data_IF_996104031664
#
_entry.id   IF_996104031664
#
_cell.length_a   1.000
_cell.length_b   1.000
_cell.length_c   1.000
_cell.angle_alpha   90.00
_cell.angle_beta   90.00
_cell.angle_gamma   90.00
#
_symmetry.space_group_name_H-M   'P 1'
#
loop_
_entity.id
_entity.type
_entity.pdbx_description
1 polymer ?
#
# COMPACT_ATOMS: atom_id res chain seq x y z
N UNK A 1 -24.16 -21.80 -8.37
CA UNK A 1 -24.13 -20.02 -8.04
C UNK A 1 -23.69 -19.68 -9.91
N UNK A 2 -24.78 -18.96 -10.25
CA UNK A 2 -24.24 -19.03 -11.65
C UNK A 2 -22.51 -17.76 -12.19
N UNK A 3 -21.77 -18.23 -13.11
CA UNK A 3 -20.85 -17.08 -12.75
C UNK A 3 -21.08 -15.96 -13.19
N UNK A 4 -21.52 -15.75 -13.98
CA UNK A 4 -22.70 -14.18 -14.71
C UNK A 4 -23.14 -13.33 -13.62
N UNK A 5 -23.14 -13.76 -12.57
CA UNK A 5 -24.13 -13.58 -11.69
C UNK A 5 -23.07 -13.04 -10.56
N UNK A 6 -21.71 -13.42 -10.18
CA UNK A 6 -20.71 -13.48 -9.72
C UNK A 6 -19.97 -12.48 -10.64
N UNK A 7 -19.21 -12.36 -11.82
CA UNK A 7 -18.63 -11.31 -12.52
C UNK A 7 -19.63 -9.97 -12.53
N UNK A 8 -20.68 -9.74 -12.23
CA UNK A 8 -21.65 -8.96 -12.51
C UNK A 8 -21.61 -8.48 -11.14
N UNK A 9 -21.88 -8.77 -9.56
CA UNK A 9 -21.36 -8.15 -8.76
C UNK A 9 -20.02 -7.62 -8.26
N UNK A 10 -19.29 -8.63 -8.70
CA UNK A 10 -17.93 -8.03 -8.61
C UNK A 10 -17.07 -7.01 -9.65
N UNK A 11 -17.69 -7.08 -10.28
CA UNK A 11 -17.59 -5.66 -11.17
C UNK A 11 -18.70 -4.57 -10.93
N UNK A 12 -19.78 -4.71 -9.82
CA UNK A 12 -20.44 -3.49 -9.76
C UNK A 12 -19.40 -2.40 -8.96
N UNK A 13 -18.68 -2.63 -8.16
CA UNK A 13 -17.34 -1.21 -7.55
C UNK A 13 -17.13 -0.79 -8.69
N UNK A 14 -16.36 -1.50 -9.63
CA UNK A 14 -15.51 -0.77 -10.51
C UNK A 14 -16.20 0.04 -11.38
N UNK A 15 -17.37 -0.43 -11.25
CA UNK A 15 -18.36 0.47 -12.06
C UNK A 15 -18.74 2.02 -10.91
N UNK A 16 -19.08 1.76 -10.27
CA UNK A 16 -19.39 2.66 -9.05
C UNK A 16 -18.20 3.62 -8.98
N UNK A 17 -16.80 3.15 -9.01
CA UNK A 17 -15.57 4.00 -9.33
C UNK A 17 -15.65 5.13 -10.56
N UNK A 18 -16.54 5.13 -11.58
CA UNK A 18 -16.64 6.51 -12.66
C UNK A 18 -17.36 7.44 -11.14
N UNK A 19 -17.00 8.27 -10.89
CA UNK A 19 -17.51 9.23 -10.19
C UNK A 19 -17.44 10.54 -10.93
N UNK A 20 -18.63 11.40 -11.79
CA UNK A 20 -18.77 12.86 -12.58
C UNK A 20 -17.70 12.41 -13.86
N UNK A 21 -17.42 10.85 -14.17
CA UNK A 21 -16.78 11.02 -15.80
C UNK A 21 -15.20 10.85 -14.88
N UNK A 22 -14.75 10.78 -13.79
CA UNK A 22 -13.63 10.48 -13.47
C UNK A 22 -13.75 8.80 -12.74
N UNK A 23 -12.54 8.18 -12.84
CA UNK A 23 -11.90 7.14 -12.40
C UNK A 23 -11.69 7.37 -10.56
N UNK A 24 -11.68 7.13 -10.00
CA UNK A 24 -11.33 6.99 -8.80
C UNK A 24 -10.46 5.31 -8.34
N UNK A 25 -10.59 4.98 -8.95
CA UNK A 25 -10.04 3.35 -8.80
C UNK A 25 -10.63 2.74 -7.76
N UNK A 26 -10.07 2.18 -6.86
CA UNK A 26 -10.91 1.19 -5.43
C UNK A 26 -11.32 2.15 -4.85
N UNK A 27 -12.66 1.90 -5.23
CA UNK A 27 -13.97 3.20 -4.76
C UNK A 27 -13.74 2.91 -2.77
N UNK A 28 -14.03 1.19 -2.46
CA UNK A 28 -13.55 1.48 -1.17
C UNK A 28 -12.47 2.10 -0.35
N UNK A 29 -10.94 1.80 -1.06
CA UNK A 29 -9.87 2.59 -0.22
C UNK A 29 -10.29 4.29 -0.48
N UNK A 30 -10.74 4.60 -1.51
CA UNK A 30 -11.19 6.05 -1.69
C UNK A 30 -11.62 6.86 -0.86
N UNK A 31 -12.76 6.08 -0.09
CA UNK A 31 -14.21 6.22 0.58
C UNK A 31 -13.26 6.62 1.74
N UNK A 32 -12.79 5.65 2.30
CA UNK A 32 -11.91 5.30 3.58
C UNK A 32 -10.56 6.72 4.02
N UNK A 33 -9.90 6.78 2.34
CA UNK A 33 -8.98 7.34 2.52
C UNK A 33 -9.62 9.17 3.29
N UNK A 34 -10.83 9.38 2.30
CA UNK A 34 -11.49 10.65 2.69
C UNK A 34 -12.39 10.44 4.06
N UNK A 35 -12.44 9.72 5.09
CA UNK A 35 -12.83 9.11 5.87
C UNK A 35 -12.02 9.57 6.36
N UNK A 36 -10.73 8.73 6.78
CA UNK A 36 -9.69 9.09 7.52
C UNK A 36 -9.12 10.53 7.45
N UNK A 37 -8.97 11.54 6.19
CA UNK A 37 -8.83 12.68 6.17
C UNK A 37 -9.45 13.18 7.37
N UNK A 38 -11.30 13.34 7.48
CA UNK A 38 -12.46 14.11 8.18
C UNK A 38 -11.93 13.60 9.46
N UNK A 39 -11.44 12.44 9.87
CA UNK A 39 -11.88 12.34 10.69
C UNK A 39 -10.84 12.65 12.14
N UNK A 40 -9.40 13.03 11.01
CA UNK A 40 -7.81 13.54 11.71
C UNK A 40 -8.82 15.01 11.59
N UNK A 41 -9.28 15.98 10.74
CA UNK A 41 -9.70 16.75 10.89
C UNK A 41 -10.39 17.23 12.42
N UNK A 42 -11.24 16.37 12.46
CA UNK A 42 -12.37 16.63 13.91
C UNK A 42 -11.40 15.87 14.86
N UNK A 43 -10.16 15.66 14.96
CA UNK A 43 -9.27 15.36 16.01
C UNK A 43 -9.82 13.90 16.79
N UNK A 44 -10.68 13.08 15.77
CA UNK A 44 -11.09 11.82 16.26
C UNK A 44 -10.13 10.81 15.88
N UNK A 45 -8.85 10.95 16.49
CA UNK A 45 -7.43 9.98 16.41
C UNK A 45 -8.07 7.97 16.29
N UNK A 46 -9.18 7.87 17.30
CA UNK A 46 -9.05 6.42 17.13
C UNK A 46 -10.31 5.88 16.19
N UNK A 47 -11.15 6.88 15.24
CA UNK A 47 -12.15 7.06 14.11
C UNK A 47 -10.82 6.93 12.99
N UNK A 48 -9.74 7.70 13.06
CA UNK A 48 -8.77 8.08 12.08
C UNK A 48 -7.82 6.73 11.84
N UNK A 49 -7.71 6.35 13.00
CA UNK A 49 -6.98 4.82 12.91
C UNK A 49 -7.68 3.89 12.36
N UNK A 50 -8.39 3.55 12.73
CA UNK A 50 -9.48 2.51 12.12
C UNK A 50 -10.06 3.22 10.82
N UNK A 51 -10.31 4.03 10.31
CA UNK A 51 -10.67 4.01 8.72
C UNK A 51 -9.17 3.79 7.71
N UNK A 52 -7.75 3.90 8.61
CA UNK A 52 -6.76 3.54 8.10
C UNK A 52 -6.42 2.07 8.04
N UNK A 53 -6.91 1.61 8.86
CA UNK A 53 -7.09 -0.07 8.95
C UNK A 53 -8.02 -0.83 7.46
N UNK A 54 -9.09 -0.12 7.93
CA UNK A 54 -10.24 -0.42 6.65
C UNK A 54 -9.85 -0.08 5.59
N UNK A 55 -8.81 0.94 5.19
CA UNK A 55 -8.63 1.31 3.96
C UNK A 55 -7.39 0.24 3.45
N UNK A 56 -6.44 -0.16 4.53
CA UNK A 56 -5.27 -1.17 4.05
C UNK A 56 -5.60 -2.63 3.41
N UNK A 57 -7.08 -2.57 3.86
CA UNK A 57 -7.58 -4.07 3.22
C UNK A 57 -7.88 -4.35 1.67
N UNK A 58 -7.89 -2.58 1.55
CA UNK A 58 -8.08 -2.64 -0.38
C UNK A 58 -6.89 -2.14 -1.41
N UNK A 59 -6.06 -1.52 -0.94
CA UNK A 59 -5.30 -0.67 -1.14
C UNK A 59 -4.00 -0.62 -0.34
N UNK A 60 -2.48 -0.82 -1.26
CA UNK A 60 -1.37 -0.61 -0.22
C UNK A 60 -0.36 0.53 0.23
N UNK A 61 -1.22 1.68 -0.41
CA UNK A 61 -0.82 2.90 -0.14
C UNK A 61 0.59 3.29 0.57
N UNK A 62 1.54 3.76 -0.18
CA UNK A 62 2.47 4.23 1.10
C UNK A 62 2.11 4.85 1.80
N UNK A 63 0.99 6.36 1.20
CA UNK A 63 0.73 7.07 2.35
C UNK A 63 -0.20 6.42 3.48
N UNK A 64 -0.67 5.90 3.12
CA UNK A 64 -2.23 4.83 4.44
C UNK A 64 -0.91 4.24 5.33
N UNK A 65 0.13 3.78 4.83
CA UNK A 65 0.97 2.70 5.78
C UNK A 65 1.65 3.48 6.52
N UNK A 66 2.18 4.85 5.87
CA UNK A 66 3.02 6.02 6.78
C UNK A 66 2.20 6.55 7.73
N UNK A 67 1.03 6.52 7.68
CA UNK A 67 -0.06 7.06 8.30
C UNK A 67 -0.19 6.03 9.52
N UNK A 68 -0.66 4.98 9.22
CA UNK A 68 -0.42 3.88 10.28
C UNK A 68 0.82 3.81 11.02
N UNK A 69 1.74 4.16 10.63
CA UNK A 69 3.36 3.92 11.34
C UNK A 69 3.12 4.91 12.18
N UNK A 70 2.76 6.25 11.48
CA UNK A 70 2.94 7.49 12.78
C UNK A 70 1.84 7.40 13.87
N UNK A 71 0.20 6.60 13.45
CA UNK A 71 -0.50 6.84 14.59
C UNK A 71 -0.09 5.72 16.10
N UNK A 72 0.78 4.75 15.19
CA UNK A 72 1.34 3.69 15.92
C UNK A 72 2.46 4.14 17.15
N UNK A 73 3.37 4.81 16.65
CA UNK A 73 4.18 5.49 17.31
C UNK A 73 4.00 6.51 18.18
N UNK A 74 2.82 7.43 17.67
CA UNK A 74 1.96 8.37 18.54
C UNK A 74 1.23 7.99 19.77
N UNK A 75 0.59 6.93 19.46
CA UNK A 75 -0.75 6.87 20.69
C UNK A 75 -0.51 5.04 21.25
N UNK A 76 0.61 4.07 20.66
CA UNK A 76 0.92 2.70 21.13
C UNK A 76 0.05 2.28 21.85
N UNK A 77 -1.12 1.85 20.49
CA UNK A 77 -2.29 1.01 20.72
C UNK A 77 -2.40 0.82 19.50
N UNK A 78 -2.28 -0.31 19.23
CA UNK A 78 -2.07 -1.60 17.83
C UNK A 78 -3.58 -2.08 18.31
N UNK A 79 -4.43 -1.94 19.11
CA UNK A 79 -6.11 -2.10 19.48
C UNK A 79 -6.64 -1.22 18.36
N UNK A 80 -6.54 0.36 18.27
CA UNK A 80 -7.04 1.16 17.55
C UNK A 80 -7.04 0.68 15.54
N UNK A 81 -6.51 0.08 15.13
CA UNK A 81 -6.27 -0.01 13.97
C UNK A 81 -7.09 -1.68 13.46
N UNK A 82 -8.13 -2.00 13.83
CA UNK A 82 -9.48 -2.59 13.76
C UNK A 82 -10.39 -2.51 12.82
N UNK A 83 -10.46 -2.54 11.47
CA UNK A 83 -11.39 -2.51 10.36
C UNK A 83 -12.64 -2.38 11.08
N UNK A 84 -13.83 -1.88 10.61
CA UNK A 84 -15.18 -2.22 10.85
C UNK A 84 -15.43 -3.94 10.54
N UNK A 85 -16.40 -4.55 10.98
CA UNK A 85 -17.08 -5.56 10.56
C UNK A 85 -17.62 -5.88 9.73
N UNK A 86 -18.42 -4.59 9.25
CA UNK A 86 -19.08 -4.63 7.67
C UNK A 86 -18.02 -4.71 6.38
N UNK A 87 -17.10 -3.76 7.09
CA UNK A 87 -15.90 -3.49 5.95
C UNK A 87 -15.14 -4.62 5.71
N UNK A 88 -15.21 -5.50 6.67
CA UNK A 88 -14.51 -7.17 6.77
C UNK A 88 -15.24 -8.12 6.02
N UNK A 89 -16.38 -7.45 5.80
CA UNK A 89 -17.29 -8.94 5.54
C UNK A 89 -17.34 -8.64 3.92
N UNK A 90 -17.09 -7.49 3.81
CA UNK A 90 -17.05 -7.08 1.80
C UNK A 90 -15.61 -7.57 1.26
N UNK A 91 -14.58 -6.96 2.30
CA UNK A 91 -13.37 -7.41 1.53
C UNK A 91 -13.79 -9.24 1.81
N UNK A 92 -14.03 -9.61 2.81
CA UNK A 92 -13.68 -11.28 2.20
C UNK A 92 -14.72 -11.68 1.41
N UNK A 93 -16.13 -11.24 1.30
CA UNK A 93 -17.09 -11.56 -0.38
C UNK A 93 -15.62 -11.24 -1.34
N UNK A 94 -15.23 -9.97 -1.26
CA UNK A 94 -15.07 -9.80 -2.39
C UNK A 94 -13.83 -10.27 -2.87
N UNK A 95 -12.95 -10.77 -1.88
CA UNK A 95 -11.63 -11.69 -2.02
C UNK A 95 -11.95 -13.08 -2.55
N UNK A 96 -13.10 -13.75 -1.85
CA UNK A 96 -13.95 -15.21 -2.44
C UNK A 96 -14.61 -14.94 -3.93
N UNK A 97 -15.16 -13.79 -4.07
CA UNK A 97 -15.32 -13.83 -5.38
C UNK A 97 -14.49 -13.44 -6.68
N UNK A 98 -13.58 -12.90 -6.24
CA UNK A 98 -11.96 -13.19 -7.28
C UNK A 98 -11.37 -14.17 -7.31
N UNK A 99 -11.45 -15.06 -6.17
CA UNK A 99 -10.63 -16.19 -5.93
C UNK A 99 -11.18 -17.41 -7.38
N UNK A 100 -12.71 -17.38 -7.19
CA UNK A 100 -13.94 -17.91 -7.66
C UNK A 100 -14.26 -17.28 -9.10
N UNK A 101 -14.06 -16.40 -10.11
CA UNK A 101 -14.02 -15.95 -10.76
C UNK A 101 -12.02 -16.32 -11.43
N UNK A 102 -11.30 -15.79 -11.00
CA UNK A 102 -10.20 -16.48 -11.33
C UNK A 102 -10.18 -18.02 -11.82
N UNK A 103 -10.70 -19.05 -10.71
CA UNK A 103 -10.77 -20.46 -10.58
C UNK A 103 -11.83 -20.55 -12.07
N UNK A 104 -12.76 -19.62 -12.27
CA UNK A 104 -13.57 -19.87 -13.31
C UNK A 104 -12.94 -19.86 -14.92
N UNK A 105 -12.27 -18.91 -14.56
CA UNK A 105 -11.56 -18.18 -15.84
C UNK A 105 -10.39 -19.04 -16.08
N UNK A 106 -9.35 -19.70 -15.45
CA UNK A 106 -8.24 -20.69 -15.21
C UNK A 106 -8.68 -22.11 -16.02
N UNK A 107 -9.67 -22.47 -15.19
CA UNK A 107 -10.23 -23.94 -15.83
C UNK A 107 -11.27 -24.45 -16.63
N UNK A 108 -12.66 -23.21 -16.70
CA UNK A 108 -13.33 -23.16 -17.77
C UNK A 108 -13.46 -22.59 -19.16
N UNK A 109 -11.73 -21.91 -19.50
CA UNK A 109 -11.09 -21.69 -20.55
C UNK A 109 -11.26 -22.42 -22.03
N UNK A 110 -12.22 -22.45 -22.52
CA UNK A 110 -12.52 -23.46 -23.88
C UNK A 110 -11.44 -23.00 -24.91
N UNK A 111 -10.31 -23.86 -25.20
CA UNK A 111 -8.96 -23.42 -26.05
C UNK A 111 -8.46 -24.62 -26.98
N UNK A 112 -8.76 -24.52 -28.52
CA UNK A 112 -8.62 -25.75 -29.51
C UNK A 112 -9.57 -26.60 -29.48
N UNK A 113 -11.06 -26.36 -29.34
CA UNK A 113 -12.04 -27.53 -28.71
C UNK A 113 -11.79 -28.12 -27.73
N UNK A 114 -11.30 -27.89 -27.20
CA UNK A 114 -10.99 -28.75 -25.22
C UNK A 114 -10.92 -27.62 -24.41
N UNK A 115 -10.92 -28.57 -23.37
CA UNK A 115 -11.39 -28.10 -21.92
C UNK A 115 -9.84 -28.14 -21.65
N UNK A 116 -9.23 -27.59 -20.98
CA UNK A 116 -7.69 -27.66 -19.62
C UNK A 116 -8.24 -29.08 -19.17
N UNK A 117 -6.86 -29.71 -19.00
CA UNK A 117 -6.51 -31.03 -18.04
C UNK A 117 -7.05 -31.05 -16.60
N UNK A 118 -8.03 -31.57 -15.74
CA UNK A 118 -8.12 -31.77 -14.53
C UNK A 118 -6.52 -31.53 -14.22
N UNK A 119 -6.01 -30.94 -13.34
CA UNK A 119 -5.00 -30.96 -11.82
C UNK A 119 -5.45 -31.59 -10.84
N UNK A 120 -4.61 -32.52 -9.80
CA UNK A 120 -4.85 -32.71 -8.76
C UNK A 120 -5.01 -31.66 -7.55
N UNK A 121 -4.50 -30.28 -7.73
CA UNK A 121 -5.22 -29.59 -7.34
C UNK A 121 -7.11 -29.07 -7.67
N UNK A 122 -7.28 -29.04 -8.62
CA UNK A 122 -8.61 -29.22 -8.89
C UNK A 122 -10.01 -29.53 -7.78
N UNK A 123 -9.47 -30.98 -6.68
CA UNK A 123 -10.21 -31.54 -6.35
C UNK A 123 -10.08 -31.43 -4.73
N UNK A 124 -9.03 -30.08 -4.51
CA UNK A 124 -8.94 -29.72 -3.18
C UNK A 124 -10.02 -29.27 -3.32
N UNK A 125 -10.73 -28.99 -2.19
CA UNK A 125 -11.50 -27.85 -1.31
C UNK A 125 -11.07 -26.47 -1.59
N UNK A 126 -12.27 -26.19 -2.04
CA UNK A 126 -12.15 -24.64 -2.57
C UNK A 126 -11.83 -22.95 -1.01
N UNK A 127 -10.73 -22.94 -1.15
CA UNK A 127 -9.58 -21.85 -0.20
C UNK A 127 -10.71 -20.93 0.20
N UNK A 128 -11.83 -21.15 1.65
CA UNK A 128 -12.29 -19.89 1.99
C UNK A 128 -11.51 -18.96 2.47
N UNK A 129 -10.24 -19.20 2.95
CA UNK A 129 -9.72 -18.63 4.17
C UNK A 129 -9.36 -17.22 3.21
N UNK A 130 -9.53 -16.17 4.48
CA UNK A 130 -9.12 -14.61 3.73
C UNK A 130 -8.51 -14.02 5.11
N UNK A 131 -7.36 -13.86 5.15
CA UNK A 131 -6.66 -13.36 5.98
C UNK A 131 -7.17 -11.77 5.80
N UNK A 132 -7.02 -10.97 7.21
CA UNK A 132 -7.50 -9.74 7.04
C UNK A 132 -6.08 -9.02 7.70
N UNK A 133 -5.45 -9.62 8.25
CA UNK A 133 -4.10 -9.16 9.22
C UNK A 133 -3.15 -8.40 8.27
N UNK A 134 -2.66 -7.21 8.61
CA UNK A 134 -1.97 -6.45 8.08
C UNK A 134 -0.43 -7.12 8.39
N UNK A 135 -0.04 -7.81 7.47
CA UNK A 135 1.58 -8.43 7.69
C UNK A 135 2.60 -7.44 7.20
N UNK A 136 2.46 -6.28 6.86
CA UNK A 136 3.82 -5.25 6.71
C UNK A 136 4.70 -4.88 7.77
N UNK A 137 5.59 -5.08 7.41
CA UNK A 137 7.27 -4.62 8.60
C UNK A 137 7.37 -3.68 8.28
N UNK A 138 6.71 -2.60 9.56
CA UNK A 138 6.98 -1.31 9.42
C UNK A 138 8.10 -1.08 10.01
N UNK A 139 8.54 -1.76 10.72
CA UNK A 139 9.92 -1.62 11.78
C UNK A 139 10.85 -1.95 10.58
N UNK A 140 11.41 -2.44 9.57
CA UNK A 140 11.81 -2.82 8.30
C UNK A 140 11.85 -1.42 7.36
N UNK A 141 11.18 -0.51 7.28
CA UNK A 141 10.92 0.52 6.87
C UNK A 141 12.12 1.90 7.86
N UNK A 142 12.10 1.78 8.76
CA UNK A 142 13.09 2.76 9.48
C UNK A 142 14.63 1.65 9.70
N UNK A 143 14.75 0.61 9.14
CA UNK A 143 15.86 0.02 9.13
C UNK A 143 16.31 0.21 7.20
N UNK A 144 15.93 0.69 6.88
CA UNK A 144 16.25 0.79 5.31
C UNK A 144 18.12 1.48 5.26
N UNK A 145 18.03 2.14 6.34
CA UNK A 145 19.22 3.03 6.07
C UNK A 145 19.65 3.05 7.41
N UNK A 146 20.86 2.79 7.26
CA UNK A 146 21.99 3.09 8.62
C UNK A 146 22.35 4.36 8.68
N UNK A 147 23.13 4.77 9.84
CA UNK A 147 23.19 6.43 9.80
C UNK A 147 24.73 6.92 9.34
N UNK A 148 25.72 5.76 8.72
CA UNK A 148 26.98 5.91 7.67
C UNK A 148 25.99 6.23 6.45
N UNK A 149 24.95 5.52 5.97
CA UNK A 149 24.57 5.77 4.62
C UNK A 149 23.81 6.71 4.23
N UNK A 150 23.16 7.54 5.42
CA UNK A 150 22.74 9.26 5.57
C UNK A 150 23.63 9.80 5.81
N UNK A 151 24.53 9.82 6.25
CA UNK A 151 25.72 10.77 6.42
C UNK A 151 26.45 10.82 4.30
N UNK A 152 26.50 9.88 4.13
CA UNK A 152 26.95 9.50 2.40
C UNK A 152 25.92 9.93 2.04
N UNK A 153 24.38 9.85 1.76
CA UNK A 153 23.23 10.34 0.90
C UNK A 153 23.61 11.82 1.32
N UNK A 154 23.64 12.06 2.26
CA UNK A 154 24.04 13.95 2.57
C UNK A 154 24.62 14.64 1.89
N UNK A 155 25.89 13.96 1.66
CA UNK A 155 27.29 14.92 1.46
C UNK A 155 26.72 15.66 0.15
N UNK A 156 26.79 16.62 0.21
CA UNK A 156 27.11 17.29 -1.08
C UNK A 156 28.19 16.99 -2.63
N UNK A 157 28.86 16.76 -1.89
CA UNK A 157 30.02 16.32 -2.81
C UNK A 157 29.58 15.00 -2.95
N UNK A 158 29.64 14.46 -4.60
CA UNK A 158 29.43 12.63 -4.73
C UNK A 158 30.39 12.08 -4.35
N UNK A 159 30.21 11.41 -3.45
CA UNK A 159 31.42 10.12 -3.09
C UNK A 159 31.36 9.10 -4.36
N UNK A 160 31.97 8.24 -4.37
CA UNK A 160 32.40 7.35 -6.04
C UNK A 160 31.36 6.68 -6.24
N UNK A 161 30.84 6.08 -4.65
CA UNK A 161 29.85 4.83 -4.46
C UNK A 161 28.33 5.85 -4.26
N UNK A 162 28.24 6.90 -4.31
CA UNK A 162 26.92 7.59 -4.15
C UNK A 162 25.32 6.76 -5.08
N UNK A 163 26.08 6.32 -6.40
CA UNK A 163 25.41 5.84 -7.04
C UNK A 163 24.41 4.42 -6.87
N UNK A 164 26.06 3.54 -6.10
CA UNK A 164 26.09 2.37 -5.95
C UNK A 164 24.99 2.51 -4.75
N UNK A 165 24.93 3.21 -3.93
CA UNK A 165 24.52 3.48 -2.47
C UNK A 165 22.49 3.47 -2.78
N UNK A 166 22.69 4.28 -3.89
CA UNK A 166 20.92 4.99 -4.58
C UNK A 166 20.50 3.73 -4.91
N UNK A 167 21.57 2.48 -5.73
CA UNK A 167 20.81 1.40 -6.48
C UNK A 167 20.22 -0.17 -5.21
N UNK A 168 21.07 0.26 -4.15
CA UNK A 168 21.25 -0.57 -3.11
C UNK A 168 19.86 -0.68 -2.01
N UNK A 169 20.28 0.65 -1.89
CA UNK A 169 18.62 1.51 -1.29
C UNK A 169 17.45 0.94 -1.97
N UNK A 170 17.48 1.20 -3.25
CA UNK A 170 16.06 1.28 -4.26
C UNK A 170 15.61 -0.65 -4.11
N UNK A 171 16.66 -1.27 -4.09
CA UNK A 171 16.83 -2.99 -3.84
C UNK A 171 16.20 -3.08 -2.66
N UNK A 172 16.68 -2.62 -1.67
CA UNK A 172 15.43 -3.11 -0.07
C UNK A 172 14.57 -2.26 -0.26
N UNK A 173 14.57 -0.85 -0.52
CA UNK A 173 13.03 -0.49 -0.91
C UNK A 173 11.81 -1.28 -1.63
N UNK A 174 12.19 -1.87 -2.80
CA UNK A 174 11.64 -3.07 -3.52
C UNK A 174 11.43 -4.28 -2.94
N UNK A 175 11.78 -4.52 -1.65
CA UNK A 175 11.52 -5.45 -1.01
C UNK A 175 10.01 -5.39 -0.08
N UNK A 176 9.91 -4.15 0.14
CA UNK A 176 8.30 -3.31 0.90
C UNK A 176 7.75 -3.12 -0.46
N UNK A 177 7.95 -2.74 -1.56
CA UNK A 177 7.49 -1.90 -2.24
C UNK A 177 7.54 -2.33 -3.77
N UNK A 178 7.50 -3.48 -4.21
CA UNK A 178 8.32 -4.31 -5.94
C UNK A 178 8.10 -3.07 -6.70
N UNK A 179 7.30 -1.95 -6.90
CA UNK A 179 7.11 -1.45 -8.24
C UNK A 179 8.11 0.26 -7.85
N UNK A 180 8.39 0.39 -6.87
CA UNK A 180 9.39 1.37 -6.26
C UNK A 180 10.25 1.56 -6.68
N UNK A 181 10.42 2.86 -7.68
CA UNK A 181 11.82 3.07 -8.33
C UNK A 181 12.41 4.50 -7.70
N UNK A 182 13.87 4.91 -7.89
CA UNK A 182 14.26 6.52 -7.32
C UNK A 182 13.68 7.34 -8.10
N UNK A 183 13.56 8.25 -7.83
CA UNK A 183 13.24 9.64 -8.35
C UNK A 183 13.59 10.49 -8.04
N UNK A 184 13.96 11.17 -7.07
CA UNK A 184 15.01 12.16 -6.47
C UNK A 184 15.84 11.98 -5.23
N UNK A 185 16.67 12.97 -4.81
CA UNK A 185 17.30 13.01 -3.55
C UNK A 185 17.16 14.88 -3.46
N UNK A 186 17.00 14.80 -2.08
CA UNK A 186 17.06 16.61 -1.65
C UNK A 186 17.44 16.97 -0.72
N UNK A 187 18.24 18.30 -0.35
CA UNK A 187 18.49 18.77 1.08
C UNK A 187 18.25 19.82 1.19
N UNK A 188 17.49 20.32 1.72
CA UNK A 188 16.69 21.99 1.81
C UNK A 188 16.04 22.32 2.99
N UNK A 189 16.18 23.71 2.75
CA UNK A 189 14.69 23.99 4.50
C UNK A 189 13.52 24.01 4.23
N UNK A 190 13.60 24.17 2.07
CA UNK A 190 12.84 24.81 1.97
C UNK A 190 11.51 23.12 1.91
N UNK A 191 9.91 23.55 2.10
CA UNK A 191 8.85 22.38 1.70
C UNK A 191 8.66 21.71 0.61
N UNK A 192 8.28 20.61 0.42
CA UNK A 192 8.41 19.92 -0.94
C UNK A 192 7.59 19.05 -1.14
N UNK A 193 6.41 18.89 -2.21
CA UNK A 193 6.12 17.94 -2.52
C UNK A 193 6.49 16.22 -3.34
N UNK A 194 6.13 15.31 -3.01
CA UNK A 194 6.85 14.43 -4.14
C UNK A 194 5.70 14.76 -5.15
N UNK A 195 6.46 14.63 -6.46
CA UNK A 195 6.03 14.51 -8.06
C UNK A 195 4.87 13.62 -8.45
N UNK A 196 5.09 12.29 -7.66
CA UNK A 196 4.54 11.00 -7.68
C UNK A 196 3.30 10.79 -6.98
N UNK A 197 2.21 10.06 -7.07
CA UNK A 197 1.03 10.00 -6.55
C UNK A 197 0.96 8.92 -5.14
N UNK A 198 2.48 7.70 -5.20
CA UNK A 198 2.58 7.00 -4.47
C UNK A 198 3.74 7.25 -3.79
N UNK A 199 4.59 8.45 -3.29
CA UNK A 199 5.37 8.13 -2.92
C UNK A 199 5.74 7.68 -1.40
N UNK A 200 7.24 6.85 -1.59
CA UNK A 200 7.82 6.30 -0.62
C UNK A 200 9.22 7.91 -0.46
N UNK A 201 9.22 8.29 1.08
CA UNK A 201 9.87 9.24 1.23
C UNK A 201 10.46 9.21 2.28
N UNK A 202 12.29 9.12 2.58
CA UNK A 202 12.98 8.44 3.72
C UNK A 202 13.74 9.67 4.02
N UNK A 203 13.68 10.25 5.38
CA UNK A 203 14.90 11.25 5.47
C UNK A 203 15.94 10.69 5.85
N UNK A 204 16.95 11.18 4.94
CA UNK A 204 18.62 10.96 5.34
C UNK A 204 19.31 11.77 6.27
N UNK A 205 18.43 12.84 7.15
CA UNK A 205 18.50 13.91 7.75
C UNK A 205 19.74 13.14 9.53
N UNK A 206 20.38 13.60 9.65
CA UNK A 206 21.28 13.12 11.06
C UNK A 206 20.64 13.10 12.11
N UNK A 207 19.57 13.89 12.48
CA UNK A 207 18.70 13.45 13.97
C UNK A 207 17.62 12.16 13.19
N UNK A 208 17.04 11.80 12.20
CA UNK A 208 15.99 11.11 11.71
C UNK A 208 16.38 10.42 10.40
N UNK A 209 17.42 9.66 10.84
CA UNK A 209 17.73 9.14 9.31
C UNK A 209 17.15 7.66 9.14
N UNK A 210 16.56 7.29 8.27
CA UNK A 210 15.21 6.48 7.81
C UNK A 210 13.86 6.45 8.43
N UNK A 211 13.80 7.90 8.82
CA UNK A 211 12.23 8.10 8.93
C UNK A 211 11.38 8.48 7.88
N UNK A 212 10.18 7.18 7.79
CA UNK A 212 9.42 7.68 7.11
C UNK A 212 8.38 8.86 6.77
N UNK A 213 8.97 10.00 6.19
CA UNK A 213 8.45 11.01 6.01
C UNK A 213 6.94 11.04 4.91
N UNK A 214 6.15 11.84 5.22
CA UNK A 214 5.17 12.18 4.28
C UNK A 214 5.68 12.76 2.80
N UNK A 215 4.58 12.75 1.64
CA UNK A 215 4.39 13.66 0.44
C UNK A 215 5.09 14.85 0.49
N UNK A 216 4.74 15.28 1.62
CA UNK A 216 4.83 17.06 1.95
C UNK A 216 5.94 16.98 2.63
N UNK A 217 7.01 17.29 2.42
CA UNK A 217 8.55 17.21 3.42
C UNK A 217 9.78 18.53 3.43
N UNK A 218 10.68 18.72 4.17
CA UNK A 218 11.30 19.63 4.50
C UNK A 218 12.30 18.68 4.84
N UNK A 219 13.85 19.21 4.46
CA UNK A 219 15.54 18.98 5.04
C UNK A 219 16.18 17.85 4.11
N UNK A 220 16.54 16.57 4.76
CA UNK A 220 17.52 16.10 3.56
C UNK A 220 16.69 14.59 3.25
N UNK A 221 15.88 14.46 2.86
CA UNK A 221 15.19 13.31 1.78
C UNK A 221 15.77 12.31 0.65
N UNK A 222 15.32 11.16 0.67
CA UNK A 222 15.46 10.79 -0.24
C UNK A 222 13.83 10.31 -0.93
N UNK A 223 13.41 9.97 -2.04
CA UNK A 223 11.97 9.78 -3.06
C UNK A 223 12.07 8.48 -3.82
N UNK A 224 11.13 7.63 -3.30
CA UNK A 224 11.54 6.82 -4.10
C UNK A 224 9.62 6.82 -4.38
N UNK A 225 9.17 6.30 -5.65
CA UNK A 225 7.80 6.25 -6.91
C UNK A 225 7.42 4.87 -6.50
N UNK A 226 6.06 4.29 -6.19
CA UNK A 226 5.59 2.76 -6.02
C UNK A 226 4.56 3.24 -6.77
#
# INVERSE_FOLDING_TARGET
MQASVVRCQHNCLYRLALINGYNVGELPAAHYEYLHFCQYKLMRGSEAARAVASYLLFDDNPLMRRNKYFYLKQYKKPELFVPDEKTIDIYKQRTLEARYLKFIDDKFQFVNNEFPAERQDDRMKFDSSVSVEDHFDYEAVTQLLSSAECKSLRSAFPVAHSDQLIAELEARVKTLWPTAKYESRFCGSESRQAKCSRPVVLSIDISDCSEWLGAMHSGCAVVFCA
#
